data_IF_610470322625
#
_entry.id   IF_610470322625
#
_cell.length_a   1.000
_cell.length_b   1.000
_cell.length_c   1.000
_cell.angle_alpha   90.00
_cell.angle_beta   90.00
_cell.angle_gamma   90.00
#
_symmetry.space_group_name_H-M   'P 1'
#
loop_
_entity.id
_entity.type
_entity.pdbx_description
1 polymer ?
2 non-polymer ?
3 water ?
#
# COMPACT_ATOMS: atom_id res chain seq x y z
N UNK A 113 3.00 21.80 -5.19
CA UNK A 113 3.59 20.87 -6.17
C UNK A 113 2.61 19.74 -6.52
N UNK A 114 2.91 19.01 -7.60
CA UNK A 114 2.13 17.85 -8.02
C UNK A 114 2.14 16.82 -6.86
N UNK A 115 3.34 16.53 -6.29
CA UNK A 115 3.48 15.56 -5.22
C UNK A 115 2.69 15.94 -3.98
N UNK A 116 2.74 17.25 -3.59
CA UNK A 116 2.04 17.74 -2.39
C UNK A 116 0.52 17.46 -2.51
N UNK A 117 -0.06 17.82 -3.65
CA UNK A 117 -1.48 17.61 -3.86
C UNK A 117 -1.82 16.12 -3.79
N UNK A 118 -1.03 15.28 -4.49
CA UNK A 118 -1.30 13.83 -4.51
C UNK A 118 -1.15 13.17 -3.12
N UNK A 119 -0.10 13.54 -2.35
CA UNK A 119 0.09 12.94 -1.03
C UNK A 119 -1.06 13.33 -0.09
N UNK A 120 -1.43 14.64 -0.04
CA UNK A 120 -2.57 15.08 0.78
C UNK A 120 -3.92 14.48 0.35
N UNK A 121 -4.18 14.36 -0.96
CA UNK A 121 -5.46 13.81 -1.38
C UNK A 121 -5.56 12.28 -1.18
N UNK A 122 -4.44 11.57 -1.27
CA UNK A 122 -4.35 10.14 -1.06
C UNK A 122 -4.58 9.91 0.44
N UNK A 123 -3.99 10.78 1.28
CA UNK A 123 -4.24 10.65 2.70
C UNK A 123 -5.70 10.96 3.03
N UNK A 124 -6.21 12.19 2.73
CA UNK A 124 -7.58 12.60 3.05
C UNK A 124 -8.64 11.73 2.41
N UNK A 125 -8.43 11.40 1.12
CA UNK A 125 -9.41 10.70 0.28
C UNK A 125 -9.34 9.18 0.24
N UNK A 126 -8.34 8.57 0.92
CA UNK A 126 -8.23 7.13 0.97
C UNK A 126 -7.76 6.65 2.35
N UNK A 127 -6.51 6.96 2.75
CA UNK A 127 -6.00 6.41 4.02
C UNK A 127 -6.83 6.81 5.25
N UNK A 128 -7.29 8.06 5.29
CA UNK A 128 -8.06 8.56 6.43
C UNK A 128 -9.45 7.88 6.53
N UNK A 129 -9.93 7.30 5.40
CA UNK A 129 -11.21 6.59 5.36
C UNK A 129 -11.05 5.09 5.71
N UNK A 130 -9.92 4.46 5.36
CA UNK A 130 -9.74 3.02 5.62
C UNK A 130 -8.93 2.69 6.87
N UNK A 131 -8.00 3.56 7.27
CA UNK A 131 -7.18 3.19 8.42
C UNK A 131 -7.96 3.09 9.73
N UNK A 132 -9.03 3.88 10.01
CA UNK A 132 -9.75 3.71 11.29
C UNK A 132 -10.55 2.42 11.40
N UNK A 133 -10.78 1.75 10.26
CA UNK A 133 -11.55 0.53 10.20
C UNK A 133 -10.71 -0.71 9.96
N UNK A 134 -9.40 -0.56 9.67
CA UNK A 134 -8.55 -1.70 9.29
C UNK A 134 -8.35 -2.74 10.39
N UNK A 135 -8.02 -2.29 11.62
CA UNK A 135 -7.78 -3.16 12.79
C UNK A 135 -8.90 -4.19 12.98
N UNK A 136 -10.16 -3.71 12.96
CA UNK A 136 -11.35 -4.53 13.14
C UNK A 136 -11.54 -5.51 11.98
N UNK A 137 -11.24 -5.09 10.71
CA UNK A 137 -11.32 -6.00 9.58
C UNK A 137 -10.29 -7.13 9.72
N UNK A 138 -9.05 -6.79 10.17
CA UNK A 138 -7.99 -7.78 10.32
C UNK A 138 -8.36 -8.78 11.41
N UNK A 139 -8.89 -8.26 12.53
CA UNK A 139 -9.30 -9.07 13.69
C UNK A 139 -10.44 -10.03 13.29
N UNK A 140 -11.45 -9.53 12.52
CA UNK A 140 -12.57 -10.32 12.00
C UNK A 140 -12.01 -11.46 11.13
N UNK A 141 -11.05 -11.15 10.24
CA UNK A 141 -10.44 -12.16 9.39
C UNK A 141 -9.71 -13.20 10.29
N UNK A 142 -8.86 -12.73 11.22
CA UNK A 142 -8.05 -13.59 12.09
C UNK A 142 -8.87 -14.50 13.01
N UNK A 143 -10.09 -14.06 13.35
CA UNK A 143 -11.00 -14.82 14.24
C UNK A 143 -11.98 -15.70 13.50
N UNK A 144 -12.04 -15.58 12.17
CA UNK A 144 -12.97 -16.37 11.37
C UNK A 144 -12.61 -17.87 11.36
N UNK A 145 -13.62 -18.77 11.54
CA UNK A 145 -13.44 -20.23 11.61
C UNK A 145 -12.65 -20.83 10.43
N UNK A 146 -12.68 -20.20 9.24
CA UNK A 146 -11.94 -20.69 8.08
C UNK A 146 -10.45 -20.36 8.15
N UNK A 147 -10.04 -19.48 9.08
CA UNK A 147 -8.66 -18.95 9.16
C UNK A 147 -7.89 -19.28 10.43
N UNK A 148 -8.50 -19.99 11.38
CA UNK A 148 -7.87 -20.31 12.65
C UNK A 148 -6.68 -21.29 12.55
N UNK A 149 -6.57 -22.08 11.45
CA UNK A 149 -5.47 -23.02 11.30
C UNK A 149 -4.28 -22.43 10.51
N UNK A 150 -4.32 -21.10 10.27
CA UNK A 150 -3.25 -20.38 9.58
C UNK A 150 -2.68 -19.36 10.52
N UNK A 151 -1.49 -18.87 10.23
CA UNK A 151 -0.87 -17.81 11.05
C UNK A 151 -1.68 -16.53 10.96
N UNK A 152 -1.63 -15.73 12.02
CA UNK A 152 -2.40 -14.50 12.08
C UNK A 152 -1.87 -13.49 11.05
N UNK A 153 -2.80 -12.75 10.43
CA UNK A 153 -2.44 -11.66 9.53
C UNK A 153 -1.94 -10.53 10.42
N UNK A 154 -0.77 -9.97 10.09
CA UNK A 154 -0.21 -8.84 10.82
C UNK A 154 -1.14 -7.65 10.80
N UNK A 155 -1.07 -6.82 11.85
CA UNK A 155 -1.83 -5.60 11.89
C UNK A 155 -1.14 -4.63 10.91
N UNK A 156 -1.80 -3.54 10.57
CA UNK A 156 -1.28 -2.45 9.71
C UNK A 156 -1.34 -2.70 8.21
N UNK A 157 -1.59 -1.62 7.48
CA UNK A 157 -1.58 -1.67 6.04
C UNK A 157 -0.15 -1.37 5.58
N UNK A 158 0.44 -2.27 4.80
CA UNK A 158 1.80 -2.13 4.27
C UNK A 158 1.69 -1.51 2.87
N UNK A 159 2.17 -0.26 2.75
CA UNK A 159 2.10 0.53 1.52
C UNK A 159 3.47 0.53 0.81
N UNK A 160 3.50 -0.08 -0.37
CA UNK A 160 4.69 -0.12 -1.21
C UNK A 160 4.91 1.19 -1.95
N UNK A 161 6.11 1.74 -1.77
CA UNK A 161 6.52 3.02 -2.34
C UNK A 161 7.72 2.86 -3.27
N UNK A 162 7.57 2.26 -4.47
CA UNK A 162 8.75 2.17 -5.36
C UNK A 162 9.11 3.57 -5.83
N UNK A 163 10.33 4.00 -5.57
CA UNK A 163 10.78 5.33 -5.98
C UNK A 163 10.94 5.47 -7.51
N UNK A 164 11.05 4.33 -8.24
CA UNK A 164 11.11 4.31 -9.73
C UNK A 164 9.71 4.37 -10.38
N UNK A 165 8.63 4.38 -9.55
CA UNK A 165 7.21 4.38 -9.99
C UNK A 165 6.77 3.15 -10.83
N UNK A 166 7.56 2.07 -10.77
CA UNK A 166 7.21 0.84 -11.49
C UNK A 166 6.11 0.18 -10.70
N UNK A 167 4.84 0.39 -11.08
CA UNK A 167 3.78 -0.21 -10.28
C UNK A 167 3.02 -1.28 -11.08
N UNK A 168 3.34 -2.58 -10.85
CA UNK A 168 2.53 -3.63 -11.48
C UNK A 168 1.20 -3.81 -10.73
N UNK A 169 0.20 -4.37 -11.42
CA UNK A 169 -1.08 -4.67 -10.77
C UNK A 169 -1.05 -5.98 -10.02
N UNK A 170 -0.20 -6.89 -10.46
CA UNK A 170 -0.07 -8.19 -9.83
C UNK A 170 1.26 -8.23 -9.04
N UNK A 171 1.16 -8.36 -7.71
CA UNK A 171 2.31 -8.40 -6.79
C UNK A 171 3.21 -9.63 -6.95
N UNK A 172 2.62 -10.79 -7.32
CA UNK A 172 3.34 -12.06 -7.52
C UNK A 172 4.26 -11.99 -8.74
N UNK A 173 4.00 -11.05 -9.66
CA UNK A 173 4.78 -10.82 -10.87
C UNK A 173 6.08 -10.06 -10.56
N UNK A 174 6.03 -9.11 -9.61
CA UNK A 174 7.19 -8.34 -9.16
C UNK A 174 8.13 -9.19 -8.28
N UNK A 175 7.56 -10.20 -7.59
CA UNK A 175 8.29 -11.15 -6.72
C UNK A 175 7.45 -12.42 -6.52
N UNK A 176 7.95 -13.60 -6.97
CA UNK A 176 7.19 -14.85 -6.77
C UNK A 176 6.99 -15.25 -5.30
N UNK A 177 7.88 -14.76 -4.42
CA UNK A 177 7.80 -15.00 -2.97
C UNK A 177 6.67 -14.22 -2.27
N UNK A 178 5.89 -13.43 -3.03
CA UNK A 178 4.73 -12.70 -2.52
C UNK A 178 3.51 -13.43 -3.10
N UNK A 179 2.85 -14.26 -2.26
CA UNK A 179 1.73 -15.10 -2.66
C UNK A 179 0.40 -14.59 -2.13
N UNK A 180 -0.57 -14.36 -3.04
CA UNK A 180 -1.90 -13.92 -2.67
C UNK A 180 -2.57 -14.99 -1.81
N UNK A 181 -3.09 -14.59 -0.65
CA UNK A 181 -3.78 -15.48 0.26
C UNK A 181 -5.29 -15.34 0.21
N UNK A 182 -5.81 -14.11 0.36
CA UNK A 182 -7.25 -13.86 0.45
C UNK A 182 -7.51 -12.35 0.44
N UNK A 183 -8.77 -11.96 0.33
CA UNK A 183 -9.15 -10.56 0.45
C UNK A 183 -9.62 -10.39 1.89
N UNK A 184 -9.46 -9.20 2.49
CA UNK A 184 -10.01 -8.90 3.80
C UNK A 184 -11.53 -8.78 3.59
N UNK A 185 -12.40 -8.82 4.62
CA UNK A 185 -13.82 -8.49 4.37
C UNK A 185 -13.83 -7.01 3.87
N UNK A 186 -14.66 -6.67 2.88
CA UNK A 186 -14.73 -5.30 2.34
C UNK A 186 -15.28 -4.31 3.35
N UNK A 187 -14.93 -3.03 3.17
CA UNK A 187 -15.45 -1.93 3.96
C UNK A 187 -16.26 -1.15 2.93
N UNK A 188 -17.39 -0.60 3.34
CA UNK A 188 -18.22 0.26 2.48
C UNK A 188 -18.50 1.54 3.21
N UNK A 189 -18.70 2.64 2.47
CA UNK A 189 -19.01 3.95 3.06
C UNK A 189 -19.65 4.79 1.96
N UNK A 190 -20.60 5.67 2.31
CA UNK A 190 -21.13 6.59 1.28
C UNK A 190 -20.05 7.64 1.03
N UNK A 191 -19.70 7.85 -0.26
CA UNK A 191 -18.60 8.75 -0.61
C UNK A 191 -18.95 9.59 -1.84
N UNK A 192 -19.17 10.90 -1.63
CA UNK A 192 -19.37 11.89 -2.71
C UNK A 192 -20.45 11.48 -3.74
N UNK A 193 -21.56 10.94 -3.23
CA UNK A 193 -22.66 10.50 -4.09
C UNK A 193 -22.60 9.02 -4.44
N UNK A 194 -21.49 8.36 -4.15
CA UNK A 194 -21.35 6.92 -4.39
C UNK A 194 -21.86 6.23 -3.11
N UNK A 195 -23.03 5.61 -3.22
CA UNK A 195 -23.60 4.89 -2.08
C UNK A 195 -22.83 3.59 -1.91
N UNK A 196 -22.46 3.27 -0.68
CA UNK A 196 -21.70 2.04 -0.38
C UNK A 196 -20.46 1.89 -1.28
N UNK A 197 -19.68 2.98 -1.45
CA UNK A 197 -18.39 2.94 -2.16
C UNK A 197 -17.59 1.81 -1.44
N UNK A 198 -17.06 0.87 -2.21
CA UNK A 198 -16.37 -0.31 -1.68
C UNK A 198 -14.86 -0.15 -1.61
N UNK A 199 -14.29 -0.46 -0.44
CA UNK A 199 -12.84 -0.49 -0.21
C UNK A 199 -12.44 -1.95 -0.04
N UNK A 200 -11.73 -2.50 -1.02
CA UNK A 200 -11.24 -3.86 -0.94
C UNK A 200 -9.72 -3.83 -0.67
N UNK A 201 -9.22 -4.81 0.07
CA UNK A 201 -7.78 -4.88 0.32
C UNK A 201 -7.37 -6.34 0.35
N UNK A 202 -6.11 -6.62 -0.05
CA UNK A 202 -5.64 -8.00 -0.23
C UNK A 202 -4.58 -8.44 0.75
N UNK A 203 -4.66 -9.70 1.18
CA UNK A 203 -3.72 -10.35 2.11
C UNK A 203 -2.76 -11.24 1.33
N UNK A 204 -1.45 -11.11 1.65
CA UNK A 204 -0.37 -11.84 1.01
C UNK A 204 0.48 -12.54 2.04
N UNK A 205 0.97 -13.71 1.67
CA UNK A 205 1.89 -14.53 2.44
C UNK A 205 3.26 -14.22 1.85
N UNK A 206 4.25 -14.00 2.72
CA UNK A 206 5.61 -13.71 2.27
C UNK A 206 6.46 -14.96 2.49
N UNK A 207 7.01 -15.49 1.41
CA UNK A 207 7.79 -16.72 1.41
C UNK A 207 9.31 -16.50 1.51
N UNK A 208 9.95 -17.26 2.39
CA UNK A 208 11.40 -17.27 2.62
C UNK A 208 11.83 -18.73 2.52
N UNK A 209 12.58 -19.06 1.44
CA UNK A 209 13.05 -20.42 1.11
C UNK A 209 11.88 -21.41 1.04
N UNK A 210 10.87 -21.04 0.23
CA UNK A 210 9.64 -21.79 0.01
C UNK A 210 8.71 -21.90 1.21
N UNK A 211 9.07 -21.25 2.34
CA UNK A 211 8.29 -21.32 3.57
C UNK A 211 7.67 -19.99 3.98
N UNK A 212 6.43 -20.04 4.50
CA UNK A 212 5.69 -18.86 4.96
C UNK A 212 6.44 -18.22 6.13
N UNK A 213 6.83 -16.95 5.95
CA UNK A 213 7.60 -16.16 6.90
C UNK A 213 6.79 -15.01 7.51
N UNK A 214 5.70 -14.63 6.83
CA UNK A 214 4.85 -13.56 7.31
C UNK A 214 3.60 -13.45 6.46
N UNK A 215 2.57 -12.83 7.00
CA UNK A 215 1.30 -12.61 6.30
C UNK A 215 0.86 -11.19 6.59
N UNK A 216 0.52 -10.41 5.55
CA UNK A 216 0.12 -9.02 5.79
C UNK A 216 -0.78 -8.48 4.67
N UNK A 217 -1.41 -7.33 4.93
CA UNK A 217 -2.26 -6.61 3.96
C UNK A 217 -1.27 -5.67 3.24
N UNK A 218 -1.23 -5.77 1.91
CA UNK A 218 -0.21 -5.11 1.09
C UNK A 218 -0.76 -4.55 -0.20
N UNK A 219 -0.23 -3.39 -0.61
CA UNK A 219 -0.61 -2.74 -1.87
C UNK A 219 0.37 -1.63 -2.16
N UNK A 220 0.39 -1.18 -3.41
CA UNK A 220 1.17 -0.01 -3.78
C UNK A 220 0.32 1.26 -3.61
N UNK A 221 0.98 2.41 -3.36
CA UNK A 221 0.31 3.72 -3.34
C UNK A 221 0.02 4.03 -4.84
N UNK A 222 -1.25 4.00 -5.21
CA UNK A 222 -1.63 4.17 -6.60
C UNK A 222 -1.18 5.56 -7.20
N UNK A 223 -1.03 6.70 -6.46
CA UNK A 223 -0.47 7.94 -7.09
C UNK A 223 0.94 7.75 -7.69
N UNK A 224 1.72 6.73 -7.22
CA UNK A 224 3.03 6.46 -7.85
C UNK A 224 2.81 5.84 -9.22
N UNK A 225 1.71 5.07 -9.38
CA UNK A 225 1.39 4.46 -10.67
C UNK A 225 0.94 5.54 -11.67
N UNK A 226 0.11 6.50 -11.21
CA UNK A 226 -0.37 7.61 -12.07
C UNK A 226 0.77 8.58 -12.40
N UNK A 227 1.76 8.77 -11.48
CA UNK A 227 2.91 9.63 -11.78
C UNK A 227 3.73 9.00 -12.91
N UNK A 228 3.96 7.67 -12.88
CA UNK A 228 4.66 7.00 -13.97
C UNK A 228 3.90 7.17 -15.27
N UNK A 229 2.61 6.87 -15.25
CA UNK A 229 1.78 6.97 -16.43
C UNK A 229 1.70 8.39 -17.00
N UNK A 230 1.63 9.43 -16.13
CA UNK A 230 1.61 10.85 -16.57
C UNK A 230 2.80 11.20 -17.49
N UNK A 231 3.98 10.71 -17.15
CA UNK A 231 5.22 11.00 -17.88
C UNK A 231 5.17 10.45 -19.31
N UNK A 232 4.31 9.45 -19.55
CA UNK A 232 4.14 8.81 -20.88
C UNK A 232 3.14 9.57 -21.79
N UNK A 233 2.29 10.48 -21.24
CA UNK A 233 1.30 11.23 -22.01
C UNK A 233 1.88 12.54 -22.49
N UNK A 234 1.94 12.75 -23.81
CA UNK A 234 2.50 13.99 -24.35
C UNK A 234 1.74 15.24 -23.79
N UNK A 235 0.40 15.16 -23.72
CA UNK A 235 -0.47 16.24 -23.23
C UNK A 235 -0.20 16.66 -21.77
N UNK A 236 0.34 15.76 -20.96
CA UNK A 236 0.60 16.11 -19.55
C UNK A 236 1.82 17.03 -19.36
N UNK A 237 2.71 17.11 -20.37
CA UNK A 237 3.92 17.93 -20.30
C UNK A 237 4.76 17.68 -19.05
N UNK A 238 4.97 16.39 -18.72
CA UNK A 238 5.55 15.88 -17.49
C UNK A 238 6.68 14.93 -17.84
N UNK A 239 7.92 15.34 -17.56
CA UNK A 239 9.10 14.57 -17.98
C UNK A 239 9.43 13.41 -17.05
N UNK A 240 10.37 12.54 -17.47
CA UNK A 240 10.87 11.43 -16.65
C UNK A 240 11.60 12.01 -15.41
N UNK A 241 12.25 13.20 -15.56
CA UNK A 241 12.96 13.89 -14.47
C UNK A 241 11.90 14.40 -13.46
N UNK A 242 10.78 14.94 -13.96
CA UNK A 242 9.65 15.39 -13.14
C UNK A 242 9.06 14.21 -12.34
N UNK A 243 8.84 13.07 -13.02
CA UNK A 243 8.30 11.85 -12.44
C UNK A 243 9.15 11.43 -11.23
N UNK A 244 10.49 11.31 -11.42
CA UNK A 244 11.47 10.92 -10.39
C UNK A 244 11.46 11.88 -9.17
N UNK A 245 11.49 13.19 -9.42
CA UNK A 245 11.50 14.27 -8.42
C UNK A 245 10.18 14.25 -7.62
N UNK A 246 9.06 14.22 -8.36
CA UNK A 246 7.75 14.18 -7.69
C UNK A 246 7.48 12.87 -6.95
N UNK A 247 7.97 11.73 -7.43
CA UNK A 247 7.74 10.47 -6.71
C UNK A 247 8.43 10.52 -5.33
N UNK A 248 9.68 11.04 -5.29
CA UNK A 248 10.43 11.16 -4.05
C UNK A 248 9.68 12.09 -3.10
N UNK A 249 9.21 13.26 -3.61
CA UNK A 249 8.49 14.24 -2.82
C UNK A 249 7.17 13.68 -2.31
N UNK A 250 6.49 12.84 -3.13
CA UNK A 250 5.24 12.24 -2.72
C UNK A 250 5.46 11.39 -1.46
N UNK A 251 6.49 10.56 -1.50
CA UNK A 251 6.89 9.64 -0.41
C UNK A 251 7.26 10.42 0.85
N UNK A 252 8.09 11.48 0.71
CA UNK A 252 8.45 12.37 1.83
C UNK A 252 7.24 13.03 2.45
N UNK A 253 6.30 13.57 1.60
CA UNK A 253 5.13 14.27 2.11
C UNK A 253 4.21 13.29 2.82
N UNK A 254 4.06 12.09 2.26
CA UNK A 254 3.19 11.08 2.88
C UNK A 254 3.74 10.68 4.29
N UNK A 255 5.07 10.53 4.40
CA UNK A 255 5.77 10.26 5.66
C UNK A 255 5.48 11.39 6.67
N UNK A 256 5.64 12.67 6.23
CA UNK A 256 5.40 13.88 7.06
C UNK A 256 3.96 13.93 7.57
N UNK A 257 2.97 13.62 6.70
CA UNK A 257 1.57 13.61 7.08
C UNK A 257 1.35 12.53 8.17
N UNK A 258 1.71 11.27 7.88
CA UNK A 258 1.52 10.14 8.79
C UNK A 258 2.23 10.29 10.13
N UNK A 259 3.43 10.91 10.15
CA UNK A 259 4.18 11.14 11.39
C UNK A 259 3.40 12.01 12.40
N UNK A 260 2.67 13.03 11.90
CA UNK A 260 1.90 13.96 12.72
C UNK A 260 0.42 13.56 12.91
N UNK A 261 0.05 12.34 12.48
CA UNK A 261 -1.28 11.76 12.65
C UNK A 261 -1.06 10.37 13.33
N UNK A 262 -0.77 10.33 14.68
CA UNK A 262 -0.46 9.04 15.34
C UNK A 262 -1.51 7.94 15.19
N UNK A 263 -2.80 8.31 15.15
CA UNK A 263 -3.90 7.35 14.94
C UNK A 263 -3.74 6.62 13.58
N UNK A 264 -3.41 7.38 12.51
CA UNK A 264 -3.17 6.86 11.16
C UNK A 264 -1.81 6.14 11.08
N UNK A 265 -0.76 6.70 11.74
CA UNK A 265 0.59 6.12 11.75
C UNK A 265 0.63 4.70 12.36
N UNK A 266 -0.13 4.44 13.45
CA UNK A 266 -0.14 3.12 14.10
C UNK A 266 -0.82 1.99 13.29
N UNK A 267 -1.54 2.36 12.22
CA UNK A 267 -2.27 1.42 11.39
C UNK A 267 -1.67 1.25 9.99
N UNK A 268 -0.49 1.80 9.73
CA UNK A 268 0.14 1.65 8.43
C UNK A 268 1.64 1.73 8.51
N UNK A 269 2.31 1.22 7.48
CA UNK A 269 3.78 1.21 7.39
C UNK A 269 4.15 1.49 5.95
N UNK A 270 5.03 2.48 5.76
CA UNK A 270 5.50 2.87 4.43
C UNK A 270 6.76 2.12 4.05
N UNK A 271 6.73 1.44 2.91
CA UNK A 271 7.85 0.65 2.42
C UNK A 271 8.46 1.29 1.20
N UNK A 272 9.49 2.13 1.39
CA UNK A 272 10.13 2.79 0.25
C UNK A 272 11.37 2.01 -0.20
N UNK A 273 11.60 1.98 -1.52
CA UNK A 273 12.75 1.28 -2.11
C UNK A 273 13.07 1.76 -3.51
N UNK A 274 14.34 1.59 -3.91
CA UNK A 274 14.85 1.88 -5.26
C UNK A 274 15.19 0.53 -5.90
N UNK A 275 15.11 0.42 -7.23
CA UNK A 275 15.42 -0.82 -7.95
C UNK A 275 16.54 -0.62 -8.96
N UNK A 281 20.31 -9.16 -7.27
CA UNK A 281 18.89 -9.08 -7.64
C UNK A 281 18.05 -8.57 -6.47
N UNK A 282 17.11 -7.64 -6.73
CA UNK A 282 16.25 -7.06 -5.70
C UNK A 282 15.13 -8.00 -5.27
N UNK A 283 14.96 -8.14 -3.94
CA UNK A 283 13.89 -8.98 -3.37
C UNK A 283 12.88 -8.11 -2.61
N UNK A 284 11.70 -7.93 -3.21
CA UNK A 284 10.59 -7.16 -2.64
C UNK A 284 10.08 -7.83 -1.35
N UNK A 285 9.96 -9.18 -1.35
CA UNK A 285 9.55 -9.97 -0.18
C UNK A 285 10.48 -9.77 1.01
N UNK A 286 11.81 -9.71 0.76
CA UNK A 286 12.79 -9.47 1.82
C UNK A 286 12.63 -8.10 2.43
N UNK A 287 12.28 -7.10 1.60
CA UNK A 287 12.03 -5.71 2.02
C UNK A 287 10.79 -5.62 2.92
N UNK A 288 9.70 -6.31 2.54
CA UNK A 288 8.45 -6.33 3.34
C UNK A 288 8.71 -7.06 4.67
N UNK A 289 9.46 -8.19 4.61
CA UNK A 289 9.81 -9.01 5.78
C UNK A 289 10.63 -8.26 6.82
N UNK A 290 11.55 -7.37 6.40
CA UNK A 290 12.35 -6.57 7.34
C UNK A 290 11.43 -5.63 8.15
N UNK A 291 10.43 -5.00 7.48
CA UNK A 291 9.45 -4.13 8.14
C UNK A 291 8.52 -4.95 9.04
N UNK A 292 8.10 -6.13 8.56
CA UNK A 292 7.21 -7.04 9.28
C UNK A 292 7.86 -7.56 10.56
N UNK A 293 9.18 -7.83 10.50
CA UNK A 293 9.98 -8.34 11.64
C UNK A 293 10.42 -7.26 12.63
N UNK A 294 10.49 -5.99 12.19
CA UNK A 294 10.88 -4.84 13.01
C UNK A 294 9.87 -4.62 14.15
N UNK A 295 8.59 -4.95 13.90
CA UNK A 295 7.47 -4.82 14.84
C UNK A 295 7.61 -5.78 16.03
X LIG B 1 -6.45 3.93 -6.56
X LIG B 1 -7.07 2.87 -6.32
X LIG B 1 -7.84 2.30 -7.13
X LIG B 1 -6.91 2.28 -4.94
X LIG B 1 -6.88 3.35 -3.85
X LIG B 1 -8.12 4.20 -3.83
X LIG B 1 -9.25 3.72 -3.75
X LIG B 1 -7.92 5.64 -3.85
X LIG B 1 -6.78 6.35 -4.06
X LIG B 1 -9.31 6.71 -3.65
X LIG B 1 -8.29 8.10 -3.89
X LIG B 1 -6.95 7.76 -4.13
X LIG B 1 -6.06 8.80 -4.46
X LIG B 1 -8.72 9.41 -3.94
X LIG B 1 -7.83 10.42 -4.27
X LIG B 1 -8.15 11.74 -4.29
X LIG B 1 -9.52 12.09 -4.06
X LIG B 1 -6.49 10.13 -4.56
X LIG B 1 -5.53 11.19 -5.02
X LIG B 1 -6.01 11.97 -6.25
X LIG B 1 -5.93 11.24 -7.58
X LIG B 1 -6.80 10.01 -7.66
X LIG B 1 -8.18 10.13 -7.51
X LIG B 1 -9.02 9.02 -7.52
X LIG B 1 -6.25 8.73 -7.84
X LIG B 1 -4.90 8.70 -8.02
X LIG B 1 -4.28 7.41 -8.10
X LIG B 1 -7.06 7.61 -7.83
X LIG B 1 -8.43 7.75 -7.67
X LIG B 1 -9.56 6.44 -7.51
X LIG B 1 -10.86 7.58 -7.23
X LIG B 1 -10.44 8.87 -7.30
X LIG B 1 -12.19 7.05 -6.89
X LIG B 1 -12.37 5.84 -6.76
X LIG B 1 -13.32 8.03 -6.80
X LIG B 1 -14.16 7.83 -5.53
X LIG B 1 -13.32 7.94 -4.27
X LIG B 1 -13.59 7.19 -3.30
X LIG B 1 -12.38 8.77 -4.29
#
# INVERSE_FOLDING_TARGET
>A
MAHHHHHHGSDSEVNQEAKPEVKPEVKPETHINLKVSDGSSEIFFKIKKTTPLRRLMEAFAKRQGKEMDSLTFLYDGIEIQADQTPEDLDMEDNDIIEAHREQIGGENLYFQSVAHGLAWSYYIGYLRLILPELQARIRTYNQHYNNLLRGAVSQRLYILLPLDCGVPDNLSMADPNIRFLDKLPQQTADRAGIKDRVYSNSIYELLENGQRAGTCVLEYATPLQTLFAMSQYSQAGFSREDRLEQAKLFCQTLEDILADAPESQNNCRLIAYQEPADDSSFSLSQEVLRHLRQEEKEEV
>B hetero
1 QAV O5 C23 O4 C22 C21 C20 O3 C19 C18 S1 C24 C17 C16 C25 C26 O6 C27 C15 C14 C13 C12 C10 C11 C C9 O7 C28 C8 C7 S C2 C1 C3 O C4 C5 C6 O1 O2
#
